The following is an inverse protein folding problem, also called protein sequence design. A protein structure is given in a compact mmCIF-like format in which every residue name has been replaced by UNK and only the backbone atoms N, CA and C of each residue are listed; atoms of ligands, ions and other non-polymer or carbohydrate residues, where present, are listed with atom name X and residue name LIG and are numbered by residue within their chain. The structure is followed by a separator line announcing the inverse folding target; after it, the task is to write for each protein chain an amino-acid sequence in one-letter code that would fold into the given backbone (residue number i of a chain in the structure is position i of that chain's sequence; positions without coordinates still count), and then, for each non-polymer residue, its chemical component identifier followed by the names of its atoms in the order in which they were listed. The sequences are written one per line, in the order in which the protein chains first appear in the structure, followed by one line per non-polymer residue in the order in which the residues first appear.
data_IF_225759253838
#
_entry.id   IF_225759253838
#
_cell.length_a   1.000
_cell.length_b   1.000
_cell.length_c   1.000
_cell.angle_alpha   90.00
_cell.angle_beta   90.00
_cell.angle_gamma   90.00
#
_symmetry.space_group_name_H-M   'P 1'
#
loop_
_entity.id
_entity.type
_entity.pdbx_description
1 polymer ?
#
# COMPACT_ATOMS: atom_id res chain seq x y z
N UNK A 1 12.45 -22.89 -27.49
CA UNK A 1 12.45 -21.91 -26.21
C UNK A 1 10.74 -21.69 -25.64
N UNK A 2 10.20 -22.17 -24.33
CA UNK A 2 8.70 -22.25 -24.01
C UNK A 2 8.99 -20.93 -23.08
N UNK A 3 7.75 -19.94 -23.10
CA UNK A 3 7.57 -18.99 -22.63
C UNK A 3 6.35 -19.66 -21.38
N UNK A 4 7.18 -19.83 -19.94
CA UNK A 4 6.74 -21.00 -19.20
C UNK A 4 5.55 -19.71 -18.22
N UNK A 5 5.42 -18.71 -18.04
CA UNK A 5 4.58 -18.07 -17.44
C UNK A 5 4.81 -16.50 -17.89
N UNK A 6 3.39 -16.04 -17.68
CA UNK A 6 3.01 -14.42 -17.76
C UNK A 6 2.27 -14.38 -16.34
N UNK A 7 3.09 -13.68 -15.47
CA UNK A 7 2.14 -13.67 -14.36
C UNK A 7 1.97 -11.82 -14.64
N UNK A 8 0.49 -12.06 -14.65
CA UNK A 8 -0.03 -10.96 -14.53
C UNK A 8 0.20 -10.08 -13.08
N UNK A 9 0.76 -8.76 -13.29
CA UNK A 9 1.08 -7.89 -11.61
C UNK A 9 -0.45 -7.88 -11.30
N UNK A 10 -1.14 -8.45 -10.39
CA UNK A 10 -2.63 -8.70 -9.95
C UNK A 10 -1.99 -7.19 -8.82
N UNK A 11 -3.10 -6.56 -8.26
CA UNK A 11 -2.84 -5.71 -7.40
C UNK A 11 -3.35 -6.57 -6.07
N UNK A 12 -2.33 -6.44 -4.66
CA UNK A 12 -2.93 -7.45 -3.73
C UNK A 12 -3.97 -6.52 -3.00
N UNK A 13 -4.79 -7.94 -2.25
CA UNK A 13 -5.67 -7.04 -1.71
C UNK A 13 -5.42 -6.10 -0.49
N UNK A 14 -4.16 -6.78 0.19
CA UNK A 14 -3.57 -5.74 1.18
C UNK A 14 -2.26 -5.55 1.04
N UNK A 15 -1.25 -4.74 1.39
CA UNK A 15 -0.01 -3.92 1.37
C UNK A 15 0.54 -3.63 2.81
N UNK A 16 1.94 -4.33 2.59
CA UNK A 16 2.53 -4.17 4.24
C UNK A 16 3.76 -3.63 4.11
N UNK A 17 4.64 -3.55 5.12
CA UNK A 17 5.84 -2.62 5.35
C UNK A 17 6.41 -1.75 4.02
N UNK A 18 5.82 -1.91 2.63
CA UNK A 18 6.37 -1.35 1.47
C UNK A 18 5.72 -0.02 1.28
N UNK A 19 4.88 0.49 1.84
CA UNK A 19 4.18 1.97 1.90
C UNK A 19 4.62 2.98 2.81
N UNK A 20 4.95 4.35 2.73
CA UNK A 20 4.72 5.10 3.54
C UNK A 20 3.41 5.41 3.83
N UNK A 21 2.99 5.92 4.95
CA UNK A 21 1.93 6.85 5.28
C UNK A 21 2.07 8.14 5.13
N UNK A 22 1.70 9.42 4.43
CA UNK A 22 2.03 10.37 4.29
C UNK A 22 1.47 10.68 5.47
N UNK A 23 0.76 10.21 6.31
CA UNK A 23 -0.06 11.30 7.65
C UNK A 23 1.04 10.97 8.80
N UNK A 24 2.25 12.42 8.96
CA UNK A 24 3.00 12.52 9.98
C UNK A 24 2.28 12.27 11.36
N UNK A 25 1.57 12.35 11.64
CA UNK A 25 0.81 11.91 13.24
C UNK A 25 0.67 10.43 13.04
N UNK A 26 1.03 9.62 12.11
CA UNK A 26 0.64 8.08 12.09
C UNK A 26 1.27 7.65 12.77
N UNK A 27 1.16 6.12 13.57
CA UNK A 27 1.61 5.54 14.74
C UNK A 27 3.01 4.78 13.79
N UNK A 28 2.69 4.61 12.60
CA UNK A 28 4.10 4.21 11.11
C UNK A 28 5.17 4.88 11.46
N UNK A 29 4.61 6.41 11.44
CA UNK A 29 5.85 7.41 11.03
C UNK A 29 6.73 7.73 12.48
N UNK A 30 5.75 7.76 13.78
CA UNK A 30 6.40 8.15 15.01
C UNK A 30 7.18 6.45 15.55
N UNK A 31 6.48 4.96 15.69
CA UNK A 31 6.80 4.27 15.88
C UNK A 31 7.67 3.41 15.02
N UNK A 32 8.54 2.34 15.18
CA UNK A 32 9.21 1.65 14.24
C UNK A 32 8.37 0.37 13.72
N UNK A 33 6.68 0.62 13.49
CA UNK A 33 5.51 -0.03 13.62
C UNK A 33 5.70 -0.73 11.91
N UNK A 34 5.46 -1.89 11.34
CA UNK A 34 5.15 -2.05 9.90
C UNK A 34 3.89 -1.57 9.86
N UNK A 35 3.93 -0.55 8.53
CA UNK A 35 2.59 -0.07 8.08
C UNK A 35 1.88 -1.52 7.33
N UNK A 36 0.87 -0.67 7.27
CA UNK A 36 -0.62 -2.19 7.02
C UNK A 36 -1.44 -1.22 6.10
N UNK A 37 -1.65 -1.38 4.86
CA UNK A 37 -2.47 -0.38 4.18
C UNK A 37 -3.72 -1.99 3.13
N UNK A 38 -4.61 -1.61 3.45
CA UNK A 38 -5.84 -2.08 2.27
C UNK A 38 -5.97 -1.39 1.40
N UNK A 39 -6.43 -1.99 0.05
CA UNK A 39 -7.35 -1.75 -1.11
C UNK A 39 -8.48 -1.78 -0.62
N UNK A 40 -8.94 -0.17 -0.60
CA UNK A 40 -10.00 0.10 -0.67
C UNK A 40 -11.08 0.26 -1.89
N UNK A 41 -10.58 0.97 -3.25
CA UNK A 41 -10.97 0.95 -4.35
C UNK A 41 -9.88 0.17 -5.41
N UNK A 42 -10.18 -0.48 -6.61
CA UNK A 42 -9.07 -0.71 -7.53
C UNK A 42 -9.16 0.26 -9.04
N UNK A 43 -10.09 1.29 -8.94
CA UNK A 43 -10.14 1.49 -10.38
C UNK A 43 -11.07 2.69 -10.19
N UNK A 44 -10.97 4.16 -9.68
CA UNK A 44 -9.05 4.29 -9.17
C UNK A 44 -8.34 3.09 -7.91
N UNK A 45 -7.37 3.29 -7.72
CA UNK A 45 -6.25 2.77 -6.87
C UNK A 45 -6.36 3.64 -5.59
N UNK A 46 -7.03 3.00 -4.58
CA UNK A 46 -6.84 3.58 -2.98
C UNK A 46 -6.73 3.14 -2.01
N UNK A 47 -5.58 3.08 -1.36
CA UNK A 47 -5.42 2.71 -0.08
C UNK A 47 -5.63 3.06 0.80
N UNK A 48 -6.45 1.92 1.76
CA UNK A 48 -6.80 2.83 3.12
C UNK A 48 -5.43 2.31 4.37
N UNK A 49 -4.98 3.31 5.03
CA UNK A 49 -4.48 2.89 5.97
C UNK A 49 -5.51 2.22 7.45
N UNK A 50 -4.39 0.78 8.09
CA UNK A 50 -5.34 0.13 8.90
C UNK A 50 -5.17 0.82 10.26
N UNK A 51 -4.22 2.05 10.32
CA UNK A 51 -4.13 3.10 11.53
C UNK A 51 -4.37 4.01 11.67
N UNK A 52 -4.65 4.95 10.80
CA UNK A 52 -5.04 6.24 10.74
C UNK A 52 -6.46 6.06 10.48
N UNK A 53 -6.68 5.21 9.46
CA UNK A 53 -8.13 5.11 9.05
C UNK A 53 -8.17 5.51 7.43
N UNK A 54 -7.17 6.20 7.24
CA UNK A 54 -7.45 7.77 6.59
C UNK A 54 -7.17 6.80 5.16
N UNK A 55 -8.15 7.36 3.79
CA UNK A 55 -7.80 6.69 2.79
C UNK A 55 -7.17 7.59 1.88
N UNK A 56 -5.80 7.30 0.90
CA UNK A 56 -4.87 7.89 0.13
C UNK A 56 -5.14 7.43 -1.43
N UNK A 57 -5.12 8.31 -2.43
CA UNK A 57 -4.73 7.61 -3.55
C UNK A 57 -3.63 7.19 -3.78
N UNK A 58 -3.60 5.95 -4.53
CA UNK A 58 -1.93 5.16 -4.64
C UNK A 58 -0.67 6.18 -5.34
N UNK A 59 -1.57 7.40 -5.95
CA UNK A 59 -0.34 8.37 -6.14
C UNK A 59 0.29 9.03 -5.16
N UNK A 60 -0.94 9.36 -4.11
CA UNK A 60 -0.08 10.23 -2.95
C UNK A 60 0.83 9.50 -1.95
N UNK A 61 0.81 8.19 -2.26
CA UNK A 61 1.59 7.25 -1.19
C UNK A 61 3.50 7.20 -2.04
N UNK A 62 4.02 6.79 -1.02
CA UNK A 62 5.44 6.70 -1.48
C UNK A 62 5.87 5.30 -0.80
N UNK A 63 6.35 4.88 -1.63
CA UNK A 63 6.98 3.18 -1.96
C UNK A 63 8.50 3.18 -0.90
N UNK A 64 8.41 2.64 -0.23
CA UNK A 64 9.64 2.68 0.76
C UNK A 64 10.14 1.20 0.30
N UNK A 65 11.17 0.59 -0.62
CA UNK A 65 11.76 -0.54 -0.82
C UNK A 65 12.86 -1.02 0.25
#
# INVERSE_FOLDING_TARGET
FKVVKKHGISIPDEIKKHIVCPNSNCVTNIENVPTRFEVACRKPVEVRCAYCEKKYAIDQVRFKF
#
